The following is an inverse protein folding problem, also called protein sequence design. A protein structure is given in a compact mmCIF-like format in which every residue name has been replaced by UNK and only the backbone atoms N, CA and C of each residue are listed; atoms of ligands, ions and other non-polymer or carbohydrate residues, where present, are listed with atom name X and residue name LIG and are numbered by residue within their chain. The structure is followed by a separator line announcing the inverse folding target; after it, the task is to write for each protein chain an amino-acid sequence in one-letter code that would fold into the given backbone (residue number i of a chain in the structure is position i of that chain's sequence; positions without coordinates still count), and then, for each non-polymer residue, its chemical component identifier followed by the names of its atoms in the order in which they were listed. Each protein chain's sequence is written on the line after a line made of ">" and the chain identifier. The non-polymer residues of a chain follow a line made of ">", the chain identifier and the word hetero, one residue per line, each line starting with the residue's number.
data_IF_713609310235
#
_entry.id   IF_713609310235
#
_cell.length_a   1.000
_cell.length_b   1.000
_cell.length_c   1.000
_cell.angle_alpha   90.00
_cell.angle_beta   90.00
_cell.angle_gamma   90.00
#
_symmetry.space_group_name_H-M   'P 1'
#
loop_
_entity.id
_entity.type
_entity.pdbx_description
1 polymer ?
#
# COMPACT_ATOMS: atom_id res chain seq x y z
N UNK A 1 -12.52 -1.98 -24.83
CA UNK A 1 -11.53 -1.89 -23.46
C UNK A 1 -11.21 -1.34 -22.84
N UNK A 2 -12.16 -0.42 -21.83
CA UNK A 2 -12.16 0.92 -21.04
C UNK A 2 -11.26 0.46 -19.93
N UNK A 3 -10.00 1.79 -20.10
CA UNK A 3 -8.80 1.17 -19.65
C UNK A 3 -9.11 2.07 -17.70
N UNK A 4 -9.55 3.04 -17.70
CA UNK A 4 -10.25 2.85 -16.42
C UNK A 4 -10.65 2.19 -15.57
N UNK A 5 -11.72 1.30 -16.04
CA UNK A 5 -11.94 0.69 -15.40
C UNK A 5 -11.11 -0.55 -14.90
N UNK A 6 -10.47 -1.31 -15.57
CA UNK A 6 -9.36 -2.17 -15.11
C UNK A 6 -8.22 -1.33 -14.53
N UNK A 7 -7.66 -0.29 -14.13
CA UNK A 7 -7.01 0.57 -13.71
C UNK A 7 -7.99 0.50 -11.94
N UNK A 8 -9.25 1.18 -11.60
CA UNK A 8 -9.91 1.28 -10.63
C UNK A 8 -10.33 -0.39 -10.09
N UNK A 9 -10.32 -1.36 -10.96
CA UNK A 9 -10.23 -2.85 -10.71
C UNK A 9 -9.10 -3.11 -9.94
N UNK A 10 -7.59 -2.63 -9.98
CA UNK A 10 -6.62 -3.11 -9.85
C UNK A 10 -6.34 -2.05 -8.34
N UNK A 11 -6.72 -1.12 -8.44
CA UNK A 11 -6.09 -0.45 -7.25
C UNK A 11 -7.51 -0.60 -6.19
N UNK A 12 -8.64 -1.21 -6.31
CA UNK A 12 -9.83 -1.45 -5.47
C UNK A 12 -8.99 -2.88 -5.23
N UNK A 13 -8.80 -3.79 -5.90
CA UNK A 13 -7.60 -4.90 -5.28
C UNK A 13 -6.42 -4.72 -4.36
N UNK A 14 -5.93 -3.72 -4.99
CA UNK A 14 -4.37 -3.40 -3.91
C UNK A 14 -4.90 -2.99 -2.35
N UNK A 15 -6.18 -2.08 -2.34
CA UNK A 15 -6.70 -1.41 -1.22
C UNK A 15 -7.19 -2.79 -0.55
N UNK A 16 -7.97 -3.88 -1.26
CA UNK A 16 -8.47 -4.57 -0.37
C UNK A 16 -7.50 -5.55 0.41
N UNK A 17 -6.53 -5.84 -0.38
CA UNK A 17 -5.50 -6.79 0.20
C UNK A 17 -4.69 -6.38 1.52
N UNK A 18 -4.13 -4.38 1.38
CA UNK A 18 -3.76 -4.70 2.17
C UNK A 18 -4.80 -3.96 3.76
N UNK A 19 -5.69 -3.97 3.45
CA UNK A 19 -6.57 -3.78 4.93
C UNK A 19 -7.02 -5.19 5.47
N UNK A 20 -7.46 -6.15 4.54
CA UNK A 20 -7.29 -7.39 4.85
C UNK A 20 -6.25 -8.05 5.60
N UNK A 21 -4.98 -8.02 5.37
CA UNK A 21 -3.46 -7.92 6.00
C UNK A 21 -3.87 -7.37 7.42
N UNK A 22 -4.33 -5.86 7.29
CA UNK A 22 -4.35 -5.06 8.66
C UNK A 22 -5.39 -5.70 9.61
N UNK A 23 -6.62 -6.02 8.83
CA UNK A 23 -7.50 -6.44 9.94
C UNK A 23 -7.07 -7.85 10.79
N UNK A 24 -5.92 -8.67 9.81
CA UNK A 24 -5.21 -9.59 10.57
C UNK A 24 -4.12 -9.64 11.61
N UNK A 25 -4.15 -8.16 12.19
CA UNK A 25 -2.53 -7.36 12.38
C UNK A 25 -1.63 -7.54 12.00
N UNK A 26 -1.56 -7.96 10.77
CA UNK A 26 -0.04 -8.17 9.85
C UNK A 26 -0.01 -6.37 9.51
N UNK A 27 1.23 -5.96 9.77
CA UNK A 27 0.64 -4.76 9.38
C UNK A 27 2.72 -4.41 8.19
N UNK A 28 3.37 -5.50 8.03
CA UNK A 28 4.54 -6.11 7.15
C UNK A 28 4.34 -7.51 6.68
N UNK A 29 4.53 -7.58 5.39
CA UNK A 29 5.21 -8.94 4.57
C UNK A 29 6.11 -8.58 3.71
N UNK A 30 6.32 -9.70 3.14
CA UNK A 30 7.77 -9.52 1.82
C UNK A 30 6.84 -9.42 0.81
N UNK A 31 7.39 -8.59 0.07
CA UNK A 31 7.13 -8.41 -1.39
C UNK A 31 5.88 -9.60 -2.21
N UNK A 32 7.00 -10.29 -2.21
CA UNK A 32 6.51 -12.11 -2.88
C UNK A 32 4.77 -12.32 -2.74
N UNK A 33 4.93 -12.07 -0.95
CA UNK A 33 3.29 -12.57 -0.04
C UNK A 33 2.50 -11.87 -0.98
N UNK A 34 2.94 -9.97 -1.28
CA UNK A 34 1.90 -9.46 -1.94
C UNK A 34 1.39 -9.88 -3.15
N UNK A 35 2.42 -9.88 -4.67
CA UNK A 35 2.44 -10.23 -5.78
C UNK A 35 1.61 -11.79 -5.59
N UNK A 36 1.43 -12.96 -4.60
CA UNK A 36 1.03 -13.86 -4.91
C UNK A 36 -0.94 -13.50 -4.58
N UNK A 37 -0.57 -12.55 -3.90
CA UNK A 37 -2.36 -11.84 -3.76
C UNK A 37 -2.67 -10.96 -5.19
N UNK A 38 -1.71 -11.10 -6.16
CA UNK A 38 -2.41 -10.35 -6.97
C UNK A 38 -1.71 -8.79 -6.42
N UNK A 39 -1.61 -8.40 -5.65
CA UNK A 39 -0.96 -6.56 -5.47
C UNK A 39 -0.40 -6.07 -6.72
N UNK A 40 -0.34 -5.02 -6.98
CA UNK A 40 0.33 -4.28 -7.97
C UNK A 40 0.52 -3.05 -7.45
N UNK A 41 2.42 -3.27 -7.37
CA UNK A 41 3.17 -2.11 -6.81
C UNK A 41 3.13 -1.07 -8.13
N UNK A 42 2.75 -0.90 -9.49
CA UNK A 42 2.60 -0.49 -10.10
C UNK A 42 1.63 0.66 -10.37
N UNK A 43 0.56 0.11 -9.63
CA UNK A 43 -0.76 0.98 -9.40
C UNK A 43 -1.11 1.76 -7.96
N UNK A 44 -1.32 2.38 -8.13
CA UNK A 44 -1.09 3.88 -7.04
C UNK A 44 -1.62 5.09 -7.01
N UNK A 45 -2.67 5.54 -6.50
CA UNK A 45 -2.96 7.25 -6.81
C UNK A 45 -2.14 8.31 -5.89
N UNK A 46 -1.26 8.20 -5.45
CA UNK A 46 -0.85 9.50 -5.33
C UNK A 46 1.34 8.97 -4.98
N UNK A 47 1.94 9.68 -4.88
CA UNK A 47 2.59 9.68 -3.91
C UNK A 47 2.86 10.81 -2.70
N UNK A 48 3.40 10.21 -1.83
CA UNK A 48 3.44 11.36 -0.25
C UNK A 48 4.58 11.10 0.13
N UNK A 49 4.92 12.13 0.48
CA UNK A 49 6.35 11.73 1.73
C UNK A 49 5.59 11.97 3.07
N UNK A 50 6.39 11.17 4.13
CA UNK A 50 6.34 10.66 5.23
C UNK A 50 7.46 10.79 5.93
N UNK A 51 7.62 11.68 7.18
CA UNK A 51 8.51 11.82 7.67
C UNK A 51 9.97 10.85 7.63
N UNK A 52 8.78 9.63 8.54
CA UNK A 52 9.89 8.08 8.62
C UNK A 52 10.24 7.36 7.46
N UNK A 53 9.10 7.63 6.41
CA UNK A 53 9.25 6.27 5.22
C UNK A 53 10.02 7.11 3.56
N UNK A 54 9.86 8.48 3.88
CA UNK A 54 9.98 9.41 2.39
C UNK A 54 8.77 8.76 1.95
N UNK A 55 8.95 8.91 0.40
CA UNK A 55 8.24 9.32 -0.50
C UNK A 55 7.57 7.86 -1.18
N UNK A 56 6.26 7.87 -0.07
CA UNK A 56 5.71 6.67 -0.53
C UNK A 56 4.31 6.61 -1.20
N UNK A 57 4.07 5.39 -2.21
CA UNK A 57 3.00 5.46 -3.03
C UNK A 57 1.67 5.00 -1.88
N UNK A 58 0.78 5.91 -2.28
CA UNK A 58 -0.39 6.02 -1.64
C UNK A 58 -1.90 5.46 -2.82
N UNK A 59 -2.38 4.88 -2.11
CA UNK A 59 -4.10 3.60 -2.79
C UNK A 59 -5.13 3.60 -1.64
N UNK A 60 -5.69 5.03 -2.33
CA UNK A 60 -6.43 6.25 -1.50
C UNK A 60 -6.18 6.38 -0.04
N UNK A 61 -6.64 5.62 0.98
CA UNK A 61 -6.13 5.94 2.14
C UNK A 61 -5.14 4.87 2.87
N UNK A 62 -4.45 3.96 2.44
CA UNK A 62 -3.88 2.79 2.35
C UNK A 62 -2.43 3.03 1.23
N UNK A 63 -1.45 3.33 2.55
CA UNK A 63 -0.01 3.40 2.08
C UNK A 63 0.61 2.73 2.42
N UNK A 64 2.10 2.20 1.16
CA UNK A 64 2.79 1.27 1.47
C UNK A 64 4.39 1.76 1.27
N UNK A 65 5.35 1.15 1.66
CA UNK A 65 6.93 1.63 1.73
C UNK A 65 7.37 0.31 1.35
N UNK A 66 8.36 0.14 0.68
CA UNK A 66 8.89 -0.85 0.33
C UNK A 66 10.58 -0.95 0.62
N UNK A 67 11.07 -1.61 2.31
CA UNK A 67 11.90 -1.79 2.36
C UNK A 67 13.07 -2.86 1.59
N UNK A 68 14.75 -2.39 2.03
CA UNK A 68 15.65 -2.89 1.43
C UNK A 68 14.77 -4.99 1.68
N UNK A 69 15.57 -5.27 1.31
CA UNK A 69 15.32 -7.01 1.06
C UNK A 69 13.81 -7.67 0.81
N UNK A 70 12.98 -6.25 0.42
CA UNK A 70 11.90 -6.84 0.07
C UNK A 70 10.75 -6.86 0.82
N UNK A 71 11.04 -6.61 2.27
CA UNK A 71 9.95 -6.39 3.58
C UNK A 71 8.76 -5.08 2.23
N UNK A 72 7.76 -5.26 3.05
CA UNK A 72 6.74 -4.26 2.61
C UNK A 72 6.13 -3.99 3.71
N UNK A 73 6.14 -2.35 4.51
CA UNK A 73 5.25 -2.11 5.13
C UNK A 73 4.33 -1.39 4.75
N UNK A 74 3.03 -1.55 5.59
CA UNK A 74 1.76 -0.89 5.34
C UNK A 74 1.16 -0.66 6.52
N UNK A 75 0.22 1.21 6.05
CA UNK A 75 -0.14 1.61 7.49
C UNK A 75 -1.60 2.88 6.60
N UNK A 76 -2.56 3.30 7.59
CA UNK A 76 -3.09 4.31 7.12
C UNK A 76 -2.47 5.48 6.87
N UNK A 77 -2.64 6.26 5.65
CA UNK A 77 -1.84 7.51 5.68
C UNK A 77 -2.01 8.64 7.11
N UNK A 78 -3.88 8.49 7.78
CA UNK A 78 -3.99 9.28 8.87
C UNK A 78 -3.21 8.65 10.04
N UNK A 79 -2.47 7.68 10.08
CA UNK A 79 -2.07 7.26 11.23
C UNK A 79 -0.45 7.89 11.24
N UNK A 80 0.41 7.89 9.99
CA UNK A 80 1.66 9.04 10.17
C UNK A 80 1.56 10.07 10.86
N UNK A 81 0.23 10.63 10.75
CA UNK A 81 0.45 12.28 11.20
C UNK A 81 0.60 12.01 12.63
N UNK A 82 0.06 10.85 13.52
CA UNK A 82 0.20 11.02 15.10
C UNK A 82 1.71 10.39 15.71
N UNK A 83 2.63 10.17 15.19
CA UNK A 83 4.08 9.37 15.33
C UNK A 83 4.64 11.03 15.12
N UNK A 84 4.61 12.01 14.84
CA UNK A 84 5.06 13.03 14.68
C UNK A 84 4.89 14.18 15.85
N UNK A 85 4.27 13.82 17.04
CA UNK A 85 3.82 15.00 18.00
C UNK A 85 4.37 14.52 18.96
#
# INVERSE_FOLDING_TARGET
>A
MNSVRKTNRILGRNRKILVELKSEGIQRVHRKVLQALGFSFKHFTAYEEFANYGLCPVIYDEVYHVQDGGMVLFFNAAESFKQSA
#
